data_IF_898167781926
#
_entry.id   IF_898167781926
#
_cell.length_a   1.000
_cell.length_b   1.000
_cell.length_c   1.000
_cell.angle_alpha   90.00
_cell.angle_beta   90.00
_cell.angle_gamma   90.00
#
_symmetry.space_group_name_H-M   'P 1'
#
loop_
_entity.id
_entity.type
_entity.pdbx_description
1 polymer ?
#
# COMPACT_ATOMS: atom_id res chain seq x y z
N UNK A 1 -1.54 -42.71 21.38
CA UNK A 1 -0.89 -41.21 21.07
C UNK A 1 -1.67 -40.42 20.43
N UNK A 2 -2.40 -39.43 20.49
CA UNK A 2 -3.47 -38.41 19.95
C UNK A 2 -3.16 -36.99 20.48
N UNK A 3 -2.42 -36.18 19.58
CA UNK A 3 -1.78 -34.67 20.55
C UNK A 3 -1.63 -34.04 18.85
N UNK A 4 -2.02 -34.44 17.64
CA UNK A 4 -2.14 -33.77 16.47
C UNK A 4 -3.66 -33.45 16.13
N UNK A 5 -4.00 -32.33 17.28
CA UNK A 5 -5.17 -31.78 16.89
C UNK A 5 -5.27 -30.08 17.36
N UNK A 6 -5.36 -29.44 16.15
CA UNK A 6 -6.16 -28.08 16.16
C UNK A 6 -5.85 -26.93 17.33
N UNK A 7 -4.29 -26.69 16.81
CA UNK A 7 -3.61 -25.21 17.31
C UNK A 7 -4.91 -24.59 16.56
N UNK A 8 -6.21 -24.10 17.00
CA UNK A 8 -6.87 -23.08 16.50
C UNK A 8 -6.53 -21.62 16.97
N UNK A 9 -6.43 -21.07 15.39
CA UNK A 9 -6.28 -19.64 15.59
C UNK A 9 -6.57 -18.87 16.78
N UNK A 10 -6.41 -18.18 17.80
CA UNK A 10 -7.07 -17.96 18.84
C UNK A 10 -7.49 -16.33 18.24
N UNK A 11 -8.46 -16.47 18.22
CA UNK A 11 -9.71 -15.59 17.38
C UNK A 11 -9.83 -14.06 18.29
N UNK A 12 -9.27 -13.55 18.08
CA UNK A 12 -9.60 -12.43 19.12
C UNK A 12 -10.98 -11.74 19.60
N UNK A 13 -11.49 -11.68 20.97
CA UNK A 13 -12.67 -12.00 21.60
C UNK A 13 -13.38 -10.69 21.11
N UNK A 14 -13.09 -10.05 20.38
CA UNK A 14 -14.23 -8.52 20.38
C UNK A 14 -14.19 -8.92 18.88
N UNK A 15 -13.57 -9.86 18.09
CA UNK A 15 -14.04 -10.22 16.83
C UNK A 15 -15.12 -11.04 17.23
N UNK A 16 -15.31 -12.33 17.79
CA UNK A 16 -16.25 -13.19 18.53
C UNK A 16 -17.57 -12.23 18.79
N UNK A 17 -17.07 -11.42 19.91
CA UNK A 17 -18.31 -10.68 20.10
C UNK A 17 -19.20 -9.93 18.85
N UNK A 18 -18.15 -9.33 17.85
CA UNK A 18 -19.12 -8.64 17.05
C UNK A 18 -19.77 -9.45 15.98
N UNK A 19 -19.43 -10.64 15.38
CA UNK A 19 -20.03 -11.97 14.93
C UNK A 19 -21.10 -12.45 15.98
N UNK A 20 -20.84 -12.52 17.61
CA UNK A 20 -22.35 -12.68 17.77
C UNK A 20 -23.40 -11.45 17.97
N UNK A 21 -22.65 -10.40 17.93
CA UNK A 21 -23.96 -9.15 18.35
C UNK A 21 -24.19 -8.94 16.69
N UNK A 22 -23.44 -8.43 16.06
CA UNK A 22 -24.11 -7.46 14.84
C UNK A 22 -24.16 -8.09 13.37
N UNK A 23 -23.15 -9.56 13.43
CA UNK A 23 -23.39 -10.97 12.43
C UNK A 23 -24.19 -11.59 12.96
N UNK A 24 -25.04 -12.03 13.67
CA UNK A 24 -26.46 -12.55 13.70
C UNK A 24 -27.63 -11.89 13.87
N UNK A 25 -27.41 -10.40 13.69
CA UNK A 25 -28.27 -9.70 12.83
C UNK A 25 -28.11 -9.42 11.56
N UNK A 26 -27.47 -9.10 10.70
CA UNK A 26 -27.06 -8.27 9.43
C UNK A 26 -26.30 -9.68 8.52
N UNK A 27 -26.82 -10.33 7.63
CA UNK A 27 -26.66 -11.27 6.58
C UNK A 27 -25.59 -10.73 5.57
N UNK A 28 -25.60 -9.29 5.48
CA UNK A 28 -24.40 -8.80 4.86
C UNK A 28 -23.97 -7.46 4.82
N UNK A 29 -23.28 -6.68 4.90
CA UNK A 29 -22.27 -7.74 4.77
C UNK A 29 -21.69 -8.90 5.84
N UNK A 30 -20.86 -9.97 5.44
CA UNK A 30 -20.65 -10.96 6.16
C UNK A 30 -19.31 -10.44 7.42
N UNK A 31 -19.46 -10.86 8.86
CA UNK A 31 -18.75 -10.84 9.52
C UNK A 31 -17.65 -11.46 9.42
N UNK A 32 -16.89 -11.57 8.89
CA UNK A 32 -15.23 -12.74 8.33
C UNK A 32 -14.41 -12.17 9.55
N UNK A 33 -13.46 -12.74 9.87
CA UNK A 33 -12.27 -12.65 10.96
C UNK A 33 -11.23 -11.57 10.43
N UNK A 34 -10.99 -11.81 9.09
CA UNK A 34 -10.15 -10.75 8.28
C UNK A 34 -10.51 -9.02 8.36
N UNK A 35 -12.07 -9.47 8.14
CA UNK A 35 -12.81 -8.01 7.54
C UNK A 35 -12.89 -7.40 9.24
N UNK A 36 -12.86 -7.90 10.10
CA UNK A 36 -12.88 -7.54 11.35
C UNK A 36 -11.61 -6.75 12.07
N UNK A 37 -10.30 -7.60 11.47
CA UNK A 37 -8.76 -7.32 11.76
C UNK A 37 -8.65 -6.18 11.02
N UNK A 38 -9.44 -6.04 9.79
CA UNK A 38 -8.58 -4.75 8.89
C UNK A 38 -9.93 -4.17 8.47
N UNK A 39 -10.88 -3.72 8.67
CA UNK A 39 -12.41 -3.12 8.47
C UNK A 39 -11.86 -2.05 7.01
N UNK A 40 -11.97 -2.17 5.95
CA UNK A 40 -12.27 -1.09 4.92
C UNK A 40 -13.48 -0.49 4.75
N UNK A 41 -13.29 0.73 4.48
CA UNK A 41 -14.53 1.94 4.92
C UNK A 41 -15.59 1.30 4.26
N UNK A 42 -15.74 1.24 3.04
CA UNK A 42 -16.86 0.47 2.25
C UNK A 42 -17.82 -0.93 2.91
N UNK A 43 -16.84 -1.64 3.83
CA UNK A 43 -17.61 -2.88 4.58
C UNK A 43 -18.24 -2.25 5.51
N UNK A 44 -17.99 -1.21 6.21
CA UNK A 44 -18.05 -0.57 7.51
C UNK A 44 -19.08 0.58 6.88
N UNK A 45 -19.20 1.23 5.87
CA UNK A 45 -20.48 1.68 5.11
C UNK A 45 -21.44 0.81 4.95
N UNK A 46 -21.49 -0.24 4.14
CA UNK A 46 -22.19 -1.20 3.92
C UNK A 46 -22.93 -1.66 4.90
N UNK A 47 -22.13 -2.10 5.94
CA UNK A 47 -22.79 -2.20 7.44
C UNK A 47 -23.84 -1.39 7.84
N UNK A 48 -23.31 -0.04 7.97
CA UNK A 48 -24.27 1.39 8.58
C UNK A 48 -25.70 0.98 7.40
N UNK A 49 -25.52 0.91 6.11
CA UNK A 49 -26.56 1.02 5.35
C UNK A 49 -27.15 -0.11 5.24
N UNK A 50 -27.01 -1.24 5.73
CA UNK A 50 -27.82 -2.54 5.85
C UNK A 50 -28.67 -2.18 7.31
N UNK A 51 -27.93 -1.67 8.88
CA UNK A 51 -28.43 -1.81 9.60
C UNK A 51 -29.76 -0.37 9.74
N UNK A 52 -29.13 0.40 8.55
CA UNK A 52 -30.16 1.54 8.55
C UNK A 52 -31.75 1.39 7.70
N UNK A 53 -31.65 0.08 6.86
CA UNK A 53 -32.28 -0.43 5.59
C UNK A 53 -33.38 -1.27 6.59
N UNK A 54 -32.34 -1.69 7.46
CA UNK A 54 -33.42 -3.20 8.95
C UNK A 54 -34.24 -2.12 9.97
N UNK A 55 -33.65 -1.16 10.05
CA UNK A 55 -33.95 -0.38 11.68
C UNK A 55 -34.44 0.50 11.16
N UNK A 56 -34.53 1.18 10.34
CA UNK A 56 -34.72 2.99 10.33
C UNK A 56 -33.40 3.74 11.14
N UNK A 57 -32.82 2.62 11.85
CA UNK A 57 -31.48 3.62 12.82
C UNK A 57 -30.08 4.04 12.00
N UNK A 58 -30.35 5.44 11.96
CA UNK A 58 -29.05 6.61 11.62
C UNK A 58 -29.65 6.90 10.23
N UNK A 59 -30.77 6.46 10.11
CA UNK A 59 -31.09 6.26 8.29
C UNK A 59 -31.72 8.07 7.81
N UNK A 60 -32.12 8.70 8.81
CA UNK A 60 -31.76 10.01 8.76
C UNK A 60 -30.92 11.41 8.73
N UNK A 61 -29.53 10.68 9.92
CA UNK A 61 -28.92 11.22 9.94
C UNK A 61 -27.31 11.07 9.49
N UNK A 62 -27.41 10.01 8.63
CA UNK A 62 -26.29 9.74 7.69
C UNK A 62 -25.96 9.36 6.31
N UNK A 63 -27.59 9.06 6.31
CA UNK A 63 -28.01 8.73 4.59
C UNK A 63 -29.13 9.82 4.35
N UNK A 64 -29.90 10.56 5.23
CA UNK A 64 -30.86 11.44 4.84
C UNK A 64 -32.62 10.95 4.41
N UNK A 65 -32.59 9.38 4.74
CA UNK A 65 -33.53 8.64 4.58
C UNK A 65 -33.17 7.61 4.17
N UNK A 66 -34.36 6.52 3.17
CA UNK A 66 -33.55 5.14 3.65
C UNK A 66 -32.16 5.14 2.14
N UNK A 67 -30.70 4.96 2.63
CA UNK A 67 -29.97 4.16 1.78
C UNK A 67 -30.29 3.29 0.32
N UNK A 68 -31.53 2.48 0.48
CA UNK A 68 -32.07 2.01 -1.10
C UNK A 68 -31.08 0.56 -0.66
N UNK A 69 -31.04 -0.21 -1.91
CA UNK A 69 -29.71 -1.48 -1.91
C UNK A 69 -28.72 -1.47 -2.39
N UNK A 70 -28.36 0.11 -3.22
CA UNK A 70 -26.91 -0.04 -3.07
C UNK A 70 -26.31 1.38 -2.79
N UNK A 71 -26.50 1.93 -1.73
CA UNK A 71 -25.92 3.25 -2.06
C UNK A 71 -24.32 3.69 -2.07
N UNK A 72 -24.09 4.70 -2.81
CA UNK A 72 -22.60 5.00 -2.95
C UNK A 72 -21.91 5.81 -1.86
N UNK A 73 -20.86 5.08 -1.56
CA UNK A 73 -19.75 4.99 -0.44
C UNK A 73 -19.44 7.13 -0.86
N UNK A 74 -19.22 8.13 0.48
CA UNK A 74 -18.00 8.84 0.26
C UNK A 74 -17.03 8.43 -0.48
N UNK A 75 -16.09 9.28 -1.30
CA UNK A 75 -14.90 9.12 -2.25
C UNK A 75 -13.70 9.85 -1.44
N UNK A 76 -13.80 10.59 -1.10
CA UNK A 76 -12.68 11.69 -0.61
C UNK A 76 -12.48 11.14 1.17
N UNK A 77 -11.31 11.19 1.16
CA UNK A 77 -11.30 11.10 3.21
C UNK A 77 -11.72 11.63 4.07
N UNK A 78 -11.95 13.10 3.70
CA UNK A 78 -12.64 14.22 4.62
C UNK A 78 -13.99 14.21 4.83
N UNK A 79 -15.02 13.31 3.70
CA UNK A 79 -16.20 13.06 3.14
C UNK A 79 -16.69 11.37 4.46
N UNK A 80 -15.43 10.65 4.32
CA UNK A 80 -15.48 9.69 4.53
C UNK A 80 -14.87 9.39 6.51
N UNK A 81 -14.60 10.42 6.58
CA UNK A 81 -14.42 11.02 8.06
C UNK A 81 -15.17 11.66 8.74
N UNK A 82 -16.06 12.53 7.80
CA UNK A 82 -17.21 13.41 8.48
C UNK A 82 -18.31 12.48 8.50
N UNK A 83 -18.66 11.40 7.81
CA UNK A 83 -19.32 10.08 8.02
C UNK A 83 -19.08 9.48 9.42
N UNK A 84 -18.11 9.00 9.68
CA UNK A 84 -18.36 8.47 10.64
C UNK A 84 -17.86 9.24 11.99
N UNK A 85 -17.62 10.18 12.11
CA UNK A 85 -18.23 11.19 12.88
C UNK A 85 -19.46 11.48 13.30
N UNK A 86 -20.19 11.60 12.40
CA UNK A 86 -21.69 11.32 12.43
C UNK A 86 -22.20 10.17 13.16
N UNK A 87 -21.90 8.89 12.66
CA UNK A 87 -22.05 7.75 12.67
C UNK A 87 -21.84 7.19 14.56
N UNK A 88 -20.46 7.62 14.76
CA UNK A 88 -20.06 7.24 16.29
C UNK A 88 -21.30 8.28 17.16
N UNK A 89 -21.25 9.67 16.94
CA UNK A 89 -22.19 10.35 17.45
C UNK A 89 -23.92 9.65 17.63
N UNK A 90 -24.53 9.34 16.25
CA UNK A 90 -25.68 8.64 16.35
C UNK A 90 -25.58 6.97 17.80
N UNK A 91 -24.37 6.53 17.24
CA UNK A 91 -24.49 5.13 17.85
C UNK A 91 -24.50 5.76 19.78
N UNK A 92 -23.23 6.66 19.77
CA UNK A 92 -23.06 7.21 20.75
C UNK A 92 -24.13 7.87 22.02
N UNK A 93 -25.03 8.47 20.83
CA UNK A 93 -26.42 9.37 21.37
C UNK A 93 -27.63 8.49 21.86
N UNK A 94 -27.27 7.06 21.25
CA UNK A 94 -28.20 5.62 21.43
C UNK A 94 -27.89 4.45 22.69
N UNK A 95 -26.76 5.15 23.16
CA UNK A 95 -26.03 3.93 24.40
C UNK A 95 -25.31 4.72 25.22
N UNK A 96 -25.95 5.39 26.10
CA UNK A 96 -25.74 6.43 26.88
C UNK A 96 -24.66 6.21 27.77
N UNK A 97 -23.98 4.50 27.98
CA UNK A 97 -23.37 4.08 29.33
C UNK A 97 -21.94 3.90 28.30
N UNK A 98 -22.32 3.61 27.12
CA UNK A 98 -20.87 3.31 25.99
C UNK A 98 -20.55 4.78 25.77
N UNK A 99 -21.20 5.67 25.44
CA UNK A 99 -20.85 7.03 25.25
C UNK A 99 -19.59 7.68 25.40
N UNK A 100 -18.79 7.64 27.32
CA UNK A 100 -17.36 7.90 27.18
C UNK A 100 -16.26 6.86 26.33
N UNK A 101 -16.70 5.96 26.05
CA UNK A 101 -15.64 5.06 24.91
C UNK A 101 -15.89 5.35 23.92
N UNK A 102 -17.05 5.45 23.33
CA UNK A 102 -17.10 5.63 22.01
C UNK A 102 -16.64 7.53 21.50
N UNK A 103 -16.40 7.82 22.46
CA UNK A 103 -15.85 9.64 22.47
C UNK A 103 -14.10 9.29 22.40
N UNK A 104 -13.90 7.91 22.38
CA UNK A 104 -12.16 7.94 22.58
C UNK A 104 -12.00 6.92 21.23
N UNK A 105 -13.33 7.21 20.29
CA UNK A 105 -13.03 6.62 18.81
C UNK A 105 -12.28 7.78 17.89
N UNK A 106 -11.26 7.67 17.29
CA UNK A 106 -10.97 8.83 16.27
C UNK A 106 -11.48 8.09 15.01
N UNK A 107 -12.62 8.71 13.91
CA UNK A 107 -13.24 8.37 12.79
C UNK A 107 -12.08 8.89 12.36
N UNK A 108 -10.73 9.31 11.97
CA UNK A 108 -9.23 9.44 11.39
C UNK A 108 -8.97 7.82 10.99
N UNK A 109 -8.44 7.62 12.78
CA UNK A 109 -8.04 6.00 13.00
C UNK A 109 -8.53 5.02 11.98
N UNK A 110 -10.13 5.06 12.05
CA UNK A 110 -10.98 3.76 11.50
C UNK A 110 -10.78 3.84 9.92
N UNK A 111 -10.61 5.45 9.50
CA UNK A 111 -10.33 5.33 7.60
C UNK A 111 -9.02 5.28 7.25
N UNK A 112 -7.96 5.74 8.54
CA UNK A 112 -6.29 4.88 8.38
C UNK A 112 -6.54 3.52 8.83
N UNK A 113 -7.82 2.86 9.04
CA UNK A 113 -7.47 1.12 9.13
C UNK A 113 -6.58 0.99 10.73
N UNK A 114 -6.33 1.60 11.62
CA UNK A 114 -5.95 1.63 12.87
C UNK A 114 -7.40 1.44 13.95
N UNK A 115 -6.55 0.98 15.32
CA UNK A 115 -7.92 0.26 16.55
C UNK A 115 -8.88 0.06 15.71
N UNK A 116 -8.83 -1.45 15.14
CA UNK A 116 -9.97 -2.52 14.65
C UNK A 116 -10.54 -2.61 15.76
N UNK A 117 -9.85 -3.13 17.04
CA UNK A 117 -10.68 -3.33 18.19
C UNK A 117 -11.90 -2.31 18.51
N UNK A 118 -11.42 -1.08 18.54
CA UNK A 118 -11.82 0.22 18.87
C UNK A 118 -13.46 0.44 17.47
N UNK A 119 -12.95 0.14 16.40
CA UNK A 119 -14.15 -0.13 15.01
C UNK A 119 -14.77 -1.00 15.72
N UNK A 120 -14.55 -2.14 15.94
CA UNK A 120 -15.04 -3.41 16.49
C UNK A 120 -16.43 -2.41 17.50
N UNK A 121 -15.92 -1.81 18.66
CA UNK A 121 -16.75 -1.57 19.79
C UNK A 121 -17.81 -0.77 19.00
N UNK A 122 -17.66 -0.31 18.30
CA UNK A 122 -18.44 0.78 17.33
C UNK A 122 -19.61 0.09 16.72
N UNK A 123 -19.21 -1.20 16.16
CA UNK A 123 -20.49 -2.29 15.50
C UNK A 123 -20.91 -3.19 16.50
N UNK A 124 -20.21 -3.35 17.79
CA UNK A 124 -20.93 -3.92 19.01
C UNK A 124 -22.23 -2.87 18.69
N UNK A 125 -21.89 -1.56 20.06
CA UNK A 125 -22.70 -0.80 20.36
C UNK A 125 -23.87 -0.29 19.09
N UNK A 126 -23.93 -0.49 17.98
CA UNK A 126 -24.48 -0.62 16.70
C UNK A 126 -25.38 -1.51 17.11
N UNK A 127 -25.45 -2.52 17.29
CA UNK A 127 -26.09 -3.81 16.97
C UNK A 127 -26.66 -3.34 18.66
N UNK A 128 -26.22 -3.44 19.56
CA UNK A 128 -27.38 -2.74 21.05
C UNK A 128 -27.98 -1.93 20.72
N UNK A 129 -27.72 -0.35 19.86
CA UNK A 129 -29.04 0.62 19.44
C UNK A 129 -29.72 -0.12 18.72
N UNK A 130 -30.03 -0.58 17.65
CA UNK A 130 -30.76 -0.69 16.61
C UNK A 130 -31.60 -1.96 16.66
N UNK A 131 -30.75 -3.43 17.59
CA UNK A 131 -31.73 -4.44 17.61
C UNK A 131 -32.47 -4.59 19.09
N UNK A 132 -32.52 -3.64 19.86
CA UNK A 132 -33.07 -4.25 21.37
C UNK A 132 -33.63 -5.06 22.12
N UNK A 133 -34.23 -5.70 21.20
CA UNK A 133 -35.34 -7.20 21.48
C UNK A 133 -34.42 -7.91 22.31
N UNK A 134 -33.01 -8.31 22.59
CA UNK A 134 -32.38 -8.75 23.84
C UNK A 134 -31.67 -8.27 24.42
N UNK A 135 -31.96 -7.36 25.34
CA UNK A 135 -30.93 -7.16 26.18
C UNK A 135 -30.68 -7.56 27.44
N UNK A 136 -31.74 -8.71 27.53
CA UNK A 136 -31.60 -9.70 28.71
C UNK A 136 -31.18 -11.71 28.13
N UNK A 137 -29.56 -11.36 27.72
CA UNK A 137 -29.01 -12.92 27.79
C UNK A 137 -27.60 -12.91 28.35
N UNK A 138 -27.51 -13.16 29.06
CA UNK A 138 -26.60 -13.65 30.04
C UNK A 138 -25.28 -14.07 29.57
N UNK A 139 -24.00 -14.14 29.72
CA UNK A 139 -22.59 -14.95 29.08
C UNK A 139 -23.27 -16.43 28.88
N UNK A 140 -22.74 -16.96 27.63
CA UNK A 140 -23.09 -18.12 27.07
C UNK A 140 -22.42 -19.49 28.24
N UNK A 141 -23.44 -20.26 28.60
CA UNK A 141 -22.57 -21.78 29.51
C UNK A 141 -22.17 -21.87 28.08
N UNK A 142 -21.13 -22.95 28.36
CA UNK A 142 -20.69 -24.32 28.12
C UNK A 142 -21.58 -25.06 27.18
N UNK A 143 -22.12 -25.50 26.05
CA UNK A 143 -22.51 -26.74 25.43
C UNK A 143 -22.15 -27.00 24.29
N UNK A 144 -21.03 -27.70 23.88
CA UNK A 144 -20.22 -28.49 23.31
C UNK A 144 -20.93 -29.74 22.53
N UNK A 145 -22.14 -28.89 21.92
CA UNK A 145 -23.67 -29.86 20.69
C UNK A 145 -24.06 -28.54 19.86
N UNK A 146 -23.33 -28.13 18.67
CA UNK A 146 -23.92 -28.48 17.52
C UNK A 146 -23.42 -27.02 16.29
N UNK A 147 -22.36 -27.88 15.62
CA UNK A 147 -21.94 -27.11 14.51
C UNK A 147 -22.41 -27.14 13.22
N UNK A 148 -23.20 -25.80 12.88
CA UNK A 148 -23.66 -26.30 11.40
C UNK A 148 -22.76 -26.40 9.98
N UNK A 149 -23.13 -27.48 9.30
CA UNK A 149 -21.95 -28.13 8.83
C UNK A 149 -21.77 -27.29 7.36
N UNK A 150 -20.31 -27.00 6.95
CA UNK A 150 -20.06 -25.93 5.50
C UNK A 150 -20.21 -26.74 4.02
N UNK A 151 -21.78 -26.11 3.51
CA UNK A 151 -21.49 -26.30 1.98
C UNK A 151 -20.22 -26.27 1.30
N UNK A 152 -19.77 -26.75 0.53
CA UNK A 152 -18.53 -26.80 -0.15
C UNK A 152 -18.69 -25.46 -1.20
N UNK A 153 -17.32 -24.98 -1.48
CA UNK A 153 -17.26 -23.55 -1.84
C UNK A 153 -17.13 -24.06 -4.05
N UNK A 154 -17.65 -22.98 -4.72
CA UNK A 154 -16.91 -22.92 -6.05
C UNK A 154 -16.40 -21.59 -6.64
N UNK A 155 -15.34 -21.79 -7.27
CA UNK A 155 -14.73 -21.08 -7.75
C UNK A 155 -14.29 -19.72 -7.38
N UNK A 156 -12.93 -18.92 -7.99
CA UNK A 156 -12.75 -17.82 -8.48
C UNK A 156 -12.71 -17.63 -9.74
N UNK A 157 -13.08 -16.26 -10.15
CA UNK A 157 -11.92 -15.04 -11.30
C UNK A 157 -12.18 -13.42 -10.93
N UNK A 158 -11.84 -13.17 -11.87
CA UNK A 158 -10.82 -11.86 -11.22
C UNK A 158 -10.99 -10.91 -11.44
N UNK A 159 -10.04 -9.77 -10.33
CA UNK A 159 -10.24 -8.38 -10.30
C UNK A 159 -10.18 -7.47 -11.68
N UNK A 160 -10.90 -5.86 -11.10
CA UNK A 160 -10.62 -5.15 -11.86
C UNK A 160 -10.72 -3.88 -10.62
N UNK A 161 -9.76 -2.87 -10.29
CA UNK A 161 -9.39 -2.02 -9.48
C UNK A 161 -8.36 -0.82 -10.03
N UNK A 162 -8.56 0.51 -10.47
CA UNK A 162 -8.40 1.54 -10.55
C UNK A 162 -8.92 3.08 -10.21
N UNK A 163 -8.33 3.93 -9.16
CA UNK A 163 -7.86 5.07 -8.99
C UNK A 163 -7.19 5.25 -7.91
N UNK A 164 -7.45 7.09 -7.16
CA UNK A 164 -7.67 7.74 -7.72
C UNK A 164 -7.35 9.12 -7.97
N UNK A 165 -5.92 9.15 -7.17
CA UNK A 165 -5.84 10.52 -6.10
C UNK A 165 -5.73 11.97 -6.29
N UNK A 166 -5.56 13.09 -6.06
CA UNK A 166 -5.12 13.87 -4.36
C UNK A 166 -6.66 14.58 -4.12
N UNK A 167 -6.30 15.81 -3.51
CA UNK A 167 -5.36 16.60 -2.78
C UNK A 167 -6.21 17.74 -2.16
N UNK A 168 -5.71 18.24 -0.92
CA UNK A 168 -4.40 18.41 -0.12
C UNK A 168 -4.39 19.12 1.14
N UNK A 169 -2.99 18.74 1.79
CA UNK A 169 -3.31 19.59 3.60
C UNK A 169 -3.71 18.66 4.86
N UNK A 170 -2.69 18.46 5.60
CA UNK A 170 -1.89 18.34 7.10
C UNK A 170 -0.79 17.64 7.11
N UNK A 171 0.31 18.25 7.71
CA UNK A 171 1.46 17.49 8.81
C UNK A 171 0.66 16.33 9.66
N UNK A 172 1.42 14.87 9.40
CA UNK A 172 0.74 14.40 10.41
C UNK A 172 1.95 13.91 11.80
N UNK A 173 1.17 13.62 12.85
CA UNK A 173 1.93 13.09 14.03
C UNK A 173 2.77 12.46 14.36
N UNK A 174 3.72 11.57 13.43
CA UNK A 174 4.36 10.58 13.29
C UNK A 174 4.98 9.67 13.80
N UNK A 175 5.61 10.34 14.96
CA UNK A 175 6.19 9.82 16.41
C UNK A 175 5.29 8.96 17.40
N UNK A 176 4.29 9.19 17.66
CA UNK A 176 3.43 8.84 18.57
C UNK A 176 3.20 7.40 18.79
N UNK A 177 3.49 6.84 18.04
CA UNK A 177 3.56 5.26 18.43
C UNK A 177 4.79 4.12 18.27
N UNK A 178 5.80 4.75 17.75
CA UNK A 178 7.02 4.31 17.35
C UNK A 178 7.77 3.35 17.97
N UNK A 179 7.49 3.99 19.37
CA UNK A 179 8.40 2.71 20.68
C UNK A 179 7.81 1.77 20.41
N UNK A 180 6.22 1.00 20.53
CA UNK A 180 5.60 -0.27 20.62
C UNK A 180 6.52 -1.08 19.34
N UNK A 181 6.53 -0.48 18.62
CA UNK A 181 7.40 -1.44 17.21
C UNK A 181 8.70 -2.36 17.90
N UNK A 182 9.14 -0.90 18.35
CA UNK A 182 10.64 -1.78 19.07
C UNK A 182 10.56 -1.73 20.45
N UNK A 183 9.55 -1.92 21.05
CA UNK A 183 9.36 -2.33 22.58
C UNK A 183 9.71 -3.75 22.95
N UNK A 184 10.31 -4.43 22.01
CA UNK A 184 10.96 -6.30 22.32
C UNK A 184 12.13 -5.61 23.42
N UNK A 185 12.97 -5.03 24.65
CA UNK A 185 13.44 -5.10 25.74
C UNK A 185 15.12 -4.92 24.83
N UNK A 186 14.70 -3.88 23.91
CA UNK A 186 16.72 -3.59 23.75
C UNK A 186 16.31 -2.15 24.98
N UNK A 187 17.37 -2.94 25.80
CA UNK A 187 17.48 -1.24 27.19
C UNK A 187 18.24 -0.33 26.63
N UNK A 188 17.26 0.89 27.29
CA UNK A 188 17.03 2.08 27.00
C UNK A 188 18.39 2.54 27.73
N UNK A 189 19.51 2.33 26.90
CA UNK A 189 20.92 2.77 27.10
C UNK A 189 21.99 2.35 26.58
N UNK A 190 21.90 1.10 26.09
CA UNK A 190 22.58 0.23 25.45
C UNK A 190 22.63 1.46 23.86
N UNK A 191 24.16 2.29 23.86
CA UNK A 191 24.23 2.60 22.70
C UNK A 191 24.04 1.93 21.10
N UNK A 192 22.83 2.47 20.57
CA UNK A 192 22.52 1.77 18.93
C UNK A 192 24.39 1.28 18.38
N UNK A 193 25.27 1.85 18.92
CA UNK A 193 26.54 1.60 18.23
C UNK A 193 27.01 0.43 18.72
N UNK A 194 26.47 -0.37 19.89
CA UNK A 194 27.15 -1.90 20.25
C UNK A 194 26.04 -2.72 19.78
N UNK A 195 24.97 -2.36 18.92
CA UNK A 195 24.43 -3.36 18.02
C UNK A 195 24.87 -3.46 16.91
N UNK A 196 25.71 -2.67 16.67
CA UNK A 196 26.83 -2.73 15.48
C UNK A 196 28.54 -2.65 15.49
N UNK A 197 28.92 -3.75 16.72
CA UNK A 197 30.16 -3.62 16.75
C UNK A 197 29.92 -5.23 16.32
N UNK A 198 28.98 -6.12 16.11
CA UNK A 198 29.43 -7.09 15.16
C UNK A 198 28.25 -7.45 13.79
N UNK A 199 27.48 -6.58 14.23
CA UNK A 199 27.13 -6.49 12.33
C UNK A 199 27.80 -5.79 11.54
N UNK A 200 28.22 -6.75 10.58
CA UNK A 200 29.00 -6.30 9.22
C UNK A 200 27.92 -5.24 8.24
N UNK A 201 28.29 -4.09 8.49
CA UNK A 201 27.55 -3.23 7.05
C UNK A 201 27.45 -3.48 5.70
N UNK A 202 27.62 -4.41 4.90
CA UNK A 202 28.44 -4.93 3.68
C UNK A 202 27.78 -5.53 2.56
N UNK A 203 26.75 -5.01 2.06
CA UNK A 203 26.79 -4.93 0.95
C UNK A 203 26.09 -6.39 -0.17
N UNK A 204 25.37 -7.20 0.84
CA UNK A 204 24.36 -8.11 -0.22
C UNK A 204 23.42 -7.54 -0.92
N UNK A 205 22.73 -6.19 -0.93
CA UNK A 205 21.88 -5.63 -2.09
C UNK A 205 22.83 -4.79 -2.07
N UNK A 206 22.80 -4.20 -3.98
CA UNK A 206 23.33 -3.27 -4.52
C UNK A 206 22.57 -2.38 -3.98
N UNK A 207 21.22 -2.11 -3.70
CA UNK A 207 20.53 -0.92 -3.83
C UNK A 207 18.65 -1.28 -2.95
N UNK A 208 18.88 -0.13 -1.95
CA UNK A 208 17.13 -0.89 -1.49
C UNK A 208 16.33 0.41 -1.81
N UNK A 209 15.18 -0.13 -2.43
CA UNK A 209 14.23 0.73 -3.23
C UNK A 209 13.21 1.20 -2.08
N UNK A 210 13.37 2.32 -1.22
CA UNK A 210 12.58 2.76 -0.44
C UNK A 210 11.36 3.82 -1.34
N UNK A 211 9.79 3.28 -0.91
CA UNK A 211 8.95 4.12 -1.92
C UNK A 211 7.63 3.87 -0.97
N UNK A 212 7.09 5.26 -1.42
CA UNK A 212 5.51 5.40 -1.04
C UNK A 212 4.43 4.27 -1.82
N UNK A 213 3.83 3.30 -0.87
CA UNK A 213 2.69 2.68 -1.60
C UNK A 213 1.71 3.28 -2.46
N UNK A 214 1.59 4.18 -1.90
CA UNK A 214 0.36 4.76 -2.79
C UNK A 214 0.28 5.57 -4.13
N UNK A 215 1.91 5.73 -4.79
CA UNK A 215 2.13 6.12 -6.05
C UNK A 215 1.39 5.09 -6.85
N UNK A 216 1.86 5.62 -7.88
CA UNK A 216 2.02 4.71 -8.82
C UNK A 216 2.29 3.86 -9.92
N UNK A 217 2.27 2.31 -10.22
CA UNK A 217 3.22 1.24 -10.58
C UNK A 217 4.44 2.23 -11.53
N UNK A 218 3.64 2.97 -12.56
CA UNK A 218 4.24 3.11 -14.17
C UNK A 218 5.30 4.07 -13.60
N UNK A 219 4.83 5.25 -12.59
CA UNK A 219 5.97 6.53 -12.09
C UNK A 219 7.40 5.91 -11.25
N UNK A 220 6.90 5.00 -10.75
CA UNK A 220 8.00 3.60 -9.90
C UNK A 220 8.88 3.25 -11.02
N UNK A 221 8.23 2.65 -11.92
CA UNK A 221 8.96 1.64 -12.90
C UNK A 221 9.47 2.58 -13.79
N UNK A 222 9.51 3.73 -13.95
CA UNK A 222 9.73 4.50 -15.19
C UNK A 222 11.12 5.38 -14.11
N UNK A 223 10.80 5.62 -12.94
CA UNK A 223 11.66 6.45 -12.10
C UNK A 223 13.20 5.48 -11.72
N UNK A 224 13.05 4.00 -11.85
CA UNK A 224 13.98 2.65 -12.05
C UNK A 224 14.67 2.93 -12.93
N UNK A 225 13.87 2.72 -14.27
CA UNK A 225 14.59 2.78 -15.65
C UNK A 225 15.23 4.04 -15.61
N UNK A 226 15.13 5.21 -15.45
CA UNK A 226 15.95 6.26 -15.62
C UNK A 226 16.96 6.48 -14.64
N UNK A 227 17.11 6.22 -13.05
CA UNK A 227 17.91 5.68 -12.66
C UNK A 227 19.12 4.77 -13.37
N UNK A 228 18.58 3.43 -13.61
CA UNK A 228 19.41 2.25 -14.12
C UNK A 228 19.50 2.37 -15.45
N UNK A 229 18.72 3.03 -16.20
CA UNK A 229 19.31 2.85 -17.85
C UNK A 229 19.75 4.25 -18.13
N UNK A 230 19.88 5.42 -17.79
CA UNK A 230 19.25 6.69 -18.65
C UNK A 230 21.41 6.51 -19.18
N UNK A 231 22.25 6.23 -18.15
CA UNK A 231 23.59 5.66 -18.28
C UNK A 231 23.82 5.31 -19.26
N UNK A 232 23.46 3.93 -19.46
CA UNK A 232 23.17 3.19 -20.76
C UNK A 232 23.09 3.71 -21.89
N UNK A 233 21.63 3.55 -21.90
CA UNK A 233 20.83 5.11 -23.16
C UNK A 233 21.49 5.90 -23.90
N UNK A 234 22.43 6.54 -23.14
CA UNK A 234 23.04 8.14 -23.30
C UNK A 234 24.08 7.36 -24.03
N UNK A 235 25.12 6.71 -23.61
CA UNK A 235 25.79 5.63 -24.17
C UNK A 235 25.68 5.28 -25.67
N UNK A 236 24.84 4.31 -25.32
CA UNK A 236 24.28 3.57 -26.81
C UNK A 236 23.90 4.77 -28.00
N UNK A 237 23.37 5.82 -27.34
CA UNK A 237 22.77 6.88 -28.41
C UNK A 237 23.82 7.78 -28.91
N UNK A 238 25.02 8.38 -28.36
CA UNK A 238 26.53 8.66 -28.73
C UNK A 238 26.94 7.57 -29.45
N UNK A 239 27.12 6.61 -29.34
CA UNK A 239 27.73 5.38 -30.03
C UNK A 239 27.22 5.71 -31.49
N UNK A 240 25.82 5.13 -31.31
CA UNK A 240 24.83 4.89 -32.59
C UNK A 240 25.15 6.36 -33.32
N UNK A 241 25.30 7.64 -32.98
CA UNK A 241 25.22 9.12 -33.48
C UNK A 241 26.83 8.73 -34.41
N UNK A 242 27.97 8.22 -33.08
CA UNK A 242 29.11 8.20 -34.17
C UNK A 242 28.80 7.26 -35.07
N UNK A 243 28.47 6.34 -35.32
CA UNK A 243 28.68 5.54 -35.72
C UNK A 243 27.49 6.24 -37.87
N UNK A 244 26.69 6.64 -36.68
CA UNK A 244 25.88 7.32 -38.37
C UNK A 244 26.73 8.15 -38.74
N UNK A 245 27.17 8.84 -37.93
CA UNK A 245 28.31 10.23 -38.87
C UNK A 245 29.31 9.38 -39.31
N UNK A 246 30.01 8.49 -39.03
CA UNK A 246 31.29 7.43 -40.06
C UNK A 246 30.48 7.15 -41.34
N UNK A 247 29.71 6.48 -40.86
CA UNK A 247 28.99 6.11 -42.32
C UNK A 247 28.48 7.13 -43.15
N UNK A 248 27.79 8.32 -43.03
CA UNK A 248 27.77 8.97 -43.84
C UNK A 248 29.08 9.79 -43.82
N UNK A 249 29.89 10.33 -43.43
CA UNK A 249 31.43 10.60 -43.92
C UNK A 249 32.33 9.39 -44.93
N UNK A 250 31.93 8.73 -44.95
CA UNK A 250 32.18 6.94 -45.84
C UNK A 250 31.66 7.44 -46.83
N UNK A 251 30.21 7.29 -47.12
CA UNK A 251 29.28 6.34 -48.21
C UNK A 251 28.86 8.22 -48.74
N UNK A 252 28.72 9.06 -48.36
CA UNK A 252 28.60 10.50 -49.38
C UNK A 252 29.75 11.54 -49.82
N UNK A 253 30.99 10.74 -49.92
CA UNK A 253 31.96 11.22 -50.63
C UNK A 253 31.89 11.63 -52.21
N UNK A 254 30.69 11.92 -52.31
CA UNK A 254 30.16 12.34 -53.86
C UNK A 254 28.91 13.03 -53.93
N UNK A 255 27.87 13.27 -52.70
CA UNK A 255 26.41 13.80 -52.74
C UNK A 255 26.50 14.94 -51.76
N UNK A 256 26.35 15.78 -52.07
CA UNK A 256 26.40 17.36 -51.47
C UNK A 256 25.03 17.18 -50.73
N UNK A 257 23.99 16.83 -50.29
CA UNK A 257 22.57 16.92 -49.68
C UNK A 257 22.01 16.14 -48.69
N UNK A 258 22.18 16.84 -47.40
CA UNK A 258 21.19 15.76 -46.55
C UNK A 258 19.62 16.14 -46.96
N UNK A 259 19.16 15.06 -47.41
CA UNK A 259 17.59 15.60 -47.59
C UNK A 259 16.79 15.53 -46.29
N UNK A 260 15.88 16.15 -45.92
CA UNK A 260 15.22 16.43 -44.45
C UNK A 260 15.02 14.88 -44.03
N UNK A 261 14.35 14.56 -45.23
CA UNK A 261 13.53 12.83 -44.87
C UNK A 261 14.60 11.67 -43.88
N UNK A 262 16.37 11.93 -44.67
CA UNK A 262 17.45 11.16 -44.41
C UNK A 262 17.21 11.91 -42.75
N UNK A 263 17.40 13.18 -42.46
CA UNK A 263 18.13 13.75 -40.80
C UNK A 263 16.82 13.38 -39.96
N UNK A 264 15.54 13.52 -40.33
CA UNK A 264 14.33 13.20 -39.87
C UNK A 264 14.10 11.03 -39.61
N UNK A 265 14.51 10.57 -40.05
CA UNK A 265 15.40 9.09 -40.22
C UNK A 265 15.71 8.76 -39.35
N UNK A 266 17.27 9.49 -38.97
CA UNK A 266 18.17 9.32 -38.22
C UNK A 266 18.15 10.09 -36.81
N UNK A 267 16.89 10.53 -36.56
CA UNK A 267 16.66 11.53 -35.09
C UNK A 267 15.87 10.83 -35.07
N UNK A 268 14.72 10.06 -35.31
CA UNK A 268 13.72 8.97 -34.92
C UNK A 268 14.79 7.32 -34.22
N UNK A 269 15.75 6.86 -35.36
CA UNK A 269 16.57 6.08 -35.13
C UNK A 269 17.33 5.95 -33.48
N UNK A 270 18.17 7.02 -33.51
CA UNK A 270 18.36 7.87 -32.18
C UNK A 270 17.53 7.67 -31.03
N UNK A 271 16.43 8.20 -31.11
CA UNK A 271 15.36 8.19 -30.01
C UNK A 271 14.87 7.19 -30.06
N UNK A 272 14.41 5.55 -30.92
CA UNK A 272 14.11 4.58 -30.26
C UNK A 272 15.73 3.59 -30.06
N UNK A 273 16.54 4.20 -30.18
CA UNK A 273 17.43 3.53 -29.82
C UNK A 273 17.92 3.72 -28.54
N UNK A 274 17.98 5.35 -27.94
CA UNK A 274 17.32 5.78 -26.70
C UNK A 274 16.53 4.85 -25.57
N UNK A 275 15.05 5.15 -26.27
CA UNK A 275 14.35 4.41 -24.96
C UNK A 275 14.04 3.10 -25.39
N UNK A 276 14.62 2.20 -26.43
CA UNK A 276 15.11 0.99 -26.49
C UNK A 276 15.88 0.63 -24.98
N UNK A 277 17.19 0.83 -25.02
CA UNK A 277 18.18 0.86 -24.12
C UNK A 277 17.48 1.02 -22.45
N UNK A 278 16.30 2.55 -22.91
CA UNK A 278 15.95 2.74 -21.50
C UNK A 278 14.56 1.72 -20.53
N UNK A 279 14.15 1.40 -21.81
CA UNK A 279 13.06 0.20 -20.86
C UNK A 279 13.39 -1.11 -20.85
N UNK A 280 14.58 -1.26 -21.99
CA UNK A 280 14.99 -3.31 -21.65
C UNK A 280 16.30 -3.31 -21.39
N UNK A 281 16.81 -2.19 -20.85
CA UNK A 281 18.73 -1.92 -20.09
C UNK A 281 19.04 -2.87 -19.89
N UNK A 282 17.74 -3.39 -18.75
CA UNK A 282 17.77 -4.35 -17.78
C UNK A 282 18.02 -5.61 -18.14
N UNK A 283 17.00 -5.84 -19.29
CA UNK A 283 17.22 -7.42 -19.41
C UNK A 283 18.47 -7.68 -20.63
N UNK A 284 19.02 -6.26 -20.88
CA UNK A 284 20.52 -6.54 -21.93
C UNK A 284 21.52 -6.65 -21.06
N UNK A 285 21.44 -5.98 -19.92
CA UNK A 285 22.42 -7.00 -19.04
C UNK A 285 22.02 -8.32 -18.41
N UNK A 286 20.79 -8.85 -17.79
CA UNK A 286 20.76 -9.80 -17.53
C UNK A 286 20.91 -10.65 -18.62
N UNK A 287 21.64 -10.72 -19.28
CA UNK A 287 21.91 -12.40 -20.43
C UNK A 287 22.74 -13.03 -19.78
N UNK A 288 22.65 -13.96 -21.00
CA UNK A 288 23.95 -14.95 -20.93
C UNK A 288 25.68 -14.11 -20.81
N UNK A 289 25.82 -13.36 -21.50
CA UNK A 289 26.71 -13.24 -21.17
C UNK A 289 27.50 -12.58 -20.06
N UNK A 290 27.02 -12.62 -18.75
CA UNK A 290 27.73 -12.43 -17.77
C UNK A 290 27.98 -11.19 -16.78
N UNK A 291 26.89 -10.21 -17.29
CA UNK A 291 27.06 -9.05 -16.53
C UNK A 291 26.06 -8.74 -15.96
N UNK A 292 26.14 -9.76 -14.65
CA UNK A 292 24.72 -9.28 -13.45
C UNK A 292 24.08 -8.15 -13.27
N UNK A 293 22.62 -7.86 -13.42
CA UNK A 293 22.25 -6.39 -13.37
C UNK A 293 21.75 -6.13 -11.75
N UNK A 294 22.16 -5.42 -11.05
CA UNK A 294 21.97 -4.93 -10.42
C UNK A 294 20.59 -5.63 -9.22
N UNK A 295 21.34 -5.71 -7.93
CA UNK A 295 20.12 -6.72 -6.89
C UNK A 295 19.70 -5.85 -6.42
N UNK A 296 18.07 -5.28 -6.80
CA UNK A 296 17.41 -4.24 -5.94
C UNK A 296 16.57 -5.43 -5.03
N UNK A 297 16.36 -4.92 -3.51
CA UNK A 297 15.84 -5.18 -2.85
C UNK A 297 14.26 -3.97 -2.42
N UNK A 298 13.38 -4.60 -2.52
CA UNK A 298 12.17 -3.96 -2.54
C UNK A 298 10.70 -4.72 -1.55
N UNK A 299 10.27 -3.72 -0.19
CA UNK A 299 9.45 -4.40 0.66
C UNK A 299 8.22 -5.03 0.08
N UNK A 300 7.51 -4.39 -1.03
CA UNK A 300 6.48 -4.82 -2.17
C UNK A 300 6.09 -6.23 -2.64
N UNK A 301 7.93 -6.67 -2.75
CA UNK A 301 8.31 -7.79 -3.72
C UNK A 301 8.99 -8.70 -2.85
N UNK A 302 10.04 -8.30 -1.81
CA UNK A 302 11.04 -8.94 -1.43
C UNK A 302 9.41 -9.44 0.13
N UNK A 303 9.30 -8.72 0.79
CA UNK A 303 8.44 -9.28 1.65
C UNK A 303 6.99 -10.13 1.16
N UNK A 304 6.95 -11.34 2.22
CA UNK A 304 5.49 -12.38 1.35
C UNK A 304 4.77 -11.57 1.74
N UNK A 305 3.48 -11.23 0.48
CA UNK A 305 2.54 -9.65 1.03
C UNK A 305 0.96 -10.68 1.56
N UNK A 306 0.72 -12.43 1.28
CA UNK A 306 -0.61 -13.08 1.51
C UNK A 306 -0.41 -13.50 2.62
N UNK A 307 0.23 -14.35 3.20
CA UNK A 307 0.44 -15.11 4.67
C UNK A 307 0.93 -13.65 5.87
N UNK A 308 0.04 -13.51 6.75
CA UNK A 308 0.45 -12.78 7.97
C UNK A 308 1.47 -13.18 8.85
N UNK A 309 2.66 -13.85 9.21
CA UNK A 309 3.16 -14.42 9.96
C UNK A 309 4.33 -14.32 9.17
N UNK A 310 4.77 -14.77 7.98
CA UNK A 310 6.09 -14.03 6.99
C UNK A 310 5.79 -12.60 6.73
N UNK A 311 4.64 -12.12 6.39
CA UNK A 311 4.72 -10.98 6.77
C UNK A 311 5.60 -9.86 7.90
N UNK A 312 4.79 -10.48 8.84
CA UNK A 312 5.04 -9.86 10.05
C UNK A 312 6.76 -9.94 10.17
N UNK A 313 7.01 -10.90 10.13
CA UNK A 313 8.65 -11.40 10.23
C UNK A 313 9.88 -10.55 9.44
N UNK A 314 9.24 -10.80 7.93
CA UNK A 314 9.86 -9.69 6.99
C UNK A 314 10.13 -8.36 7.25
N UNK A 315 8.44 -7.37 8.15
CA UNK A 315 8.61 -6.35 8.57
C UNK A 315 9.66 -6.18 9.33
N UNK A 316 9.81 -7.09 10.77
CA UNK A 316 10.66 -6.84 11.37
C UNK A 316 12.04 -6.80 11.52
N UNK A 317 12.07 -7.70 9.84
CA UNK A 317 13.52 -7.59 9.46
C UNK A 317 14.15 -6.48 8.09
N UNK A 318 12.84 -5.43 7.96
CA UNK A 318 13.14 -4.53 7.28
C UNK A 318 14.46 -4.00 7.64
N UNK A 319 15.08 -3.32 8.73
CA UNK A 319 16.02 -2.75 9.48
C UNK A 319 17.26 -3.71 8.82
N UNK A 320 17.29 -4.65 9.13
CA UNK A 320 18.19 -5.48 8.42
C UNK A 320 18.80 -5.41 6.88
N UNK A 321 17.19 -5.45 6.13
CA UNK A 321 17.59 -5.03 4.82
C UNK A 321 17.62 -3.94 4.30
N UNK A 322 17.60 -2.83 4.56
CA UNK A 322 17.86 -1.48 4.96
C UNK A 322 19.28 -1.48 5.41
N UNK A 323 20.18 -1.69 6.12
CA UNK A 323 21.28 -2.31 6.53
C UNK A 323 22.13 -2.86 5.83
N UNK A 324 21.72 -4.01 5.26
CA UNK A 324 22.53 -4.94 4.26
C UNK A 324 22.60 -4.21 2.85
N UNK A 325 22.06 -3.19 2.44
CA UNK A 325 21.86 -2.78 0.64
C UNK A 325 22.95 -1.28 1.00
N UNK A 326 24.26 -1.53 -0.10
CA UNK A 326 25.33 -0.83 -0.36
C UNK A 326 24.56 0.70 -0.72
N UNK A 327 23.19 1.31 -1.47
CA UNK A 327 23.03 2.57 -1.89
C UNK A 327 21.27 1.74 -1.48
N UNK A 328 20.41 3.44 -0.56
CA UNK A 328 19.37 3.80 -0.66
C UNK A 328 18.55 4.71 -2.06
N UNK A 329 17.90 3.65 -2.69
CA UNK A 329 17.18 4.73 -3.64
C UNK A 329 15.62 5.02 -2.72
N UNK A 330 15.28 6.38 -2.93
CA UNK A 330 14.20 7.08 -2.55
C UNK A 330 13.16 7.06 -4.14
N UNK A 331 12.39 6.21 -4.31
CA UNK A 331 10.83 6.94 -5.36
C UNK A 331 10.22 8.17 -4.24
N UNK A 332 10.59 9.54 -4.79
CA UNK A 332 10.32 10.51 -4.00
C UNK A 332 8.61 10.85 -4.38
N UNK A 333 7.29 10.52 -3.92
CA UNK A 333 6.35 11.49 -4.16
C UNK A 333 5.97 12.59 -2.91
N UNK A 334 5.06 13.53 -2.93
CA UNK A 334 4.63 14.41 -2.21
C UNK A 334 4.17 13.55 -0.80
N UNK A 335 3.88 12.26 -0.67
CA UNK A 335 3.52 11.76 0.54
C UNK A 335 4.65 11.06 0.94
N UNK A 336 5.81 10.68 0.28
CA UNK A 336 6.79 9.94 1.06
C UNK A 336 7.44 10.17 1.99
N UNK A 337 7.65 11.59 2.67
CA UNK A 337 7.92 11.83 4.15
C UNK A 337 6.98 12.03 5.18
N UNK A 338 5.96 11.78 4.89
CA UNK A 338 4.39 11.40 5.41
C UNK A 338 4.03 9.98 6.01
N UNK A 339 4.95 9.26 5.83
CA UNK A 339 4.68 7.56 5.70
C UNK A 339 5.74 7.44 7.07
N UNK A 340 5.52 6.78 8.08
CA UNK A 340 6.39 6.25 9.24
C UNK A 340 7.68 5.68 8.49
N UNK A 341 7.52 4.43 7.50
CA UNK A 341 8.47 3.50 7.31
C UNK A 341 9.27 4.10 6.43
N UNK A 342 9.13 4.87 5.17
CA UNK A 342 9.69 5.22 4.39
C UNK A 342 10.79 6.43 4.95
N UNK A 343 10.00 7.28 6.48
CA UNK A 343 11.19 8.00 6.90
C UNK A 343 11.88 7.10 8.14
N UNK A 344 11.36 6.25 8.67
CA UNK A 344 12.16 5.26 9.53
C UNK A 344 13.36 4.65 8.56
N UNK A 345 13.45 4.23 7.21
CA UNK A 345 14.20 3.96 6.17
C UNK A 345 15.41 4.51 6.17
N UNK A 346 15.24 5.73 5.90
CA UNK A 346 15.88 7.00 5.41
C UNK A 346 16.74 7.28 6.56
N UNK A 347 16.15 7.50 8.17
CA UNK A 347 16.79 7.93 9.33
C UNK A 347 17.99 7.08 9.67
N UNK A 348 16.91 5.49 9.63
CA UNK A 348 18.54 4.30 9.88
C UNK A 348 19.44 4.61 8.84
N UNK A 349 19.20 4.64 7.64
CA UNK A 349 20.34 4.28 6.04
C UNK A 349 21.28 5.71 6.49
N UNK A 350 20.79 6.73 6.47
CA UNK A 350 21.30 8.02 6.84
C UNK A 350 22.03 8.36 8.55
N UNK A 351 21.72 7.16 9.19
CA UNK A 351 22.49 7.23 10.93
C UNK A 351 23.58 6.20 10.57
N UNK A 352 23.41 5.17 9.98
CA UNK A 352 23.94 4.08 10.06
C UNK A 352 25.69 3.56 8.72
N UNK A 353 24.53 4.60 7.25
CA UNK A 353 25.42 3.99 6.05
C UNK A 353 25.73 5.05 5.21
N UNK A 354 25.47 6.16 5.91
CA UNK A 354 25.37 7.79 5.34
C UNK A 354 25.00 8.38 4.25
N UNK A 355 24.28 9.03 4.60
CA UNK A 355 23.53 10.33 3.73
C UNK A 355 23.88 10.07 2.52
N UNK A 356 25.66 10.21 1.85
CA UNK A 356 25.86 9.98 0.59
C UNK A 356 25.96 8.98 0.01
N UNK A 357 25.09 7.74 0.67
CA UNK A 357 24.97 6.97 0.08
C UNK A 357 23.34 6.61 -0.65
N UNK A 358 22.34 7.86 -0.70
CA UNK A 358 21.09 8.16 -0.31
C UNK A 358 20.72 8.63 -1.21
N UNK A 359 19.56 8.16 -2.39
CA UNK A 359 19.52 8.70 -4.24
C UNK A 359 18.40 9.05 -4.29
N UNK A 360 17.55 10.86 -4.04
CA UNK A 360 16.59 10.54 -4.44
C UNK A 360 16.33 10.44 -6.24
N UNK A 361 15.00 9.82 -6.22
CA UNK A 361 14.47 9.64 -7.95
C UNK A 361 13.09 10.40 -7.76
N UNK A 362 12.94 11.83 -8.26
CA UNK A 362 11.23 11.66 -7.65
C UNK A 362 10.69 11.46 -8.80
N UNK A 363 9.38 11.21 -8.80
CA UNK A 363 8.10 10.17 -9.91
C UNK A 363 7.51 11.50 -10.63
N UNK A 364 7.54 12.87 -10.21
CA UNK A 364 6.99 13.53 -10.99
C UNK A 364 8.06 13.71 -12.56
N UNK A 365 8.89 13.78 -12.88
CA UNK A 365 9.42 13.47 -14.09
C UNK A 365 8.81 12.38 -15.34
N UNK A 366 8.66 11.18 -14.57
CA UNK A 366 8.00 9.73 -15.26
C UNK A 366 6.42 10.01 -15.41
N UNK A 367 5.38 10.81 -14.70
CA UNK A 367 4.20 11.63 -14.92
C UNK A 367 3.75 12.37 -16.30
N UNK A 368 5.36 12.98 -16.10
CA UNK A 368 4.84 13.91 -17.37
C UNK A 368 5.86 13.27 -18.59
N UNK A 369 6.52 11.75 -18.87
CA UNK A 369 6.89 11.47 -19.89
C UNK A 369 6.28 10.36 -19.97
N UNK A 370 5.44 9.89 -18.79
CA UNK A 370 4.09 8.71 -18.83
C UNK A 370 2.23 9.29 -19.76
N UNK A 371 2.57 10.75 -19.74
CA UNK A 371 1.62 11.38 -20.22
C UNK A 371 1.37 11.93 -21.59
N UNK A 372 2.88 12.43 -21.99
CA UNK A 372 2.93 12.59 -23.07
C UNK A 372 3.17 11.51 -24.13
N UNK A 373 3.36 10.04 -23.93
CA UNK A 373 3.10 9.34 -24.01
C UNK A 373 2.00 8.45 -24.70
N UNK A 374 0.85 8.47 -23.33
CA UNK A 374 -0.71 8.30 -23.58
C UNK A 374 -1.34 9.29 -24.82
N UNK A 375 -0.93 10.83 -24.53
CA UNK A 375 -1.79 11.60 -25.51
C UNK A 375 -1.05 11.62 -26.95
N UNK A 376 -0.09 10.62 -27.30
CA UNK A 376 -0.08 9.96 -28.42
C UNK A 376 -0.85 9.39 -29.78
N UNK A 377 -2.41 8.69 -28.69
CA UNK A 377 -3.05 7.96 -29.78
C UNK A 377 -4.20 9.23 -29.72
N UNK A 378 -4.25 9.39 -31.02
CA UNK A 378 -5.24 10.18 -31.72
C UNK A 378 -6.95 9.71 -31.33
N UNK A 379 -8.03 10.51 -30.59
CA UNK A 379 -8.86 9.73 -30.06
C UNK A 379 -10.20 9.40 -31.31
N UNK A 380 -9.93 8.93 -32.11
CA UNK A 380 -10.74 8.53 -33.69
C UNK A 380 -11.28 7.24 -34.14
N UNK A 381 -10.52 6.39 -33.14
CA UNK A 381 -10.68 4.85 -32.79
C UNK A 381 -11.61 4.51 -31.77
N UNK A 382 -12.51 4.67 -30.93
CA UNK A 382 -13.50 4.07 -30.28
C UNK A 382 -14.96 4.57 -30.99
#
# INVERSE_FOLDING_TARGET
MAEETEAAEATEPWILQTQATLGARIARPRMLPERLRKPPFRFLFDAAAEVARQTSFGAAELFGGDPGPKPEPPQKREEKVEFLQRWIAVVAGASPEQAEALSQVSAVDVVCGANPDKTNFVLQCLATAAFPEVAEAGPPEENASDLPQVPAAPAEKPEEENSPPPVPQAPPPVLRGLGAVFNKDLPVGTDVSACTEEMQVGGEVDMFVSHSWESDGWSKYLAVCFTLNTGKAVKACALAFALLVSSYVVCNRHTSSLSNWRVAMFGFGLLSVFFSVLFLGQHLTCGPCGLSGPRLWMDRLCIHQADAGQKALGISALPYFVLQSRQLLILYDDVYLERLWCVTELALFARCCGASCVHFAPLWPASMVAENFAAGYPASLR
#
